data_IF_299509104222
#
_entry.id   IF_299509104222
#
_cell.length_a   1.000
_cell.length_b   1.000
_cell.length_c   1.000
_cell.angle_alpha   90.00
_cell.angle_beta   90.00
_cell.angle_gamma   90.00
#
_symmetry.space_group_name_H-M   'P 1'
#
loop_
_entity.id
_entity.type
_entity.pdbx_description
1 polymer ?
#
# COMPACT_ATOMS: atom_id res chain seq x y z
N UNK A 1 -43.03 8.91 53.54
CA UNK A 1 -42.35 10.11 52.66
C UNK A 1 -41.43 9.18 51.99
N UNK A 2 -41.48 8.37 51.15
CA UNK A 2 -41.91 8.70 49.29
C UNK A 2 -40.39 8.55 48.81
N UNK A 3 -40.65 7.93 47.98
CA UNK A 3 -39.64 7.25 47.14
C UNK A 3 -38.80 7.86 45.99
N UNK A 4 -37.90 7.33 45.18
CA UNK A 4 -37.41 7.47 44.10
C UNK A 4 -35.91 8.22 44.10
N UNK A 5 -35.53 7.38 43.21
CA UNK A 5 -35.14 6.40 41.90
C UNK A 5 -34.52 7.59 40.73
N UNK A 6 -33.57 6.50 40.00
CA UNK A 6 -33.54 7.02 38.95
C UNK A 6 -31.91 7.72 38.60
N UNK A 7 -30.65 6.93 38.22
CA UNK A 7 -29.53 7.89 37.46
C UNK A 7 -30.67 7.80 35.98
N UNK A 8 -30.01 8.60 34.62
CA UNK A 8 -29.40 8.19 34.13
C UNK A 8 -28.06 7.90 33.47
N UNK A 9 -27.02 6.98 33.50
CA UNK A 9 -26.17 6.69 32.53
C UNK A 9 -26.26 7.66 31.42
N UNK A 10 -25.34 8.87 31.44
CA UNK A 10 -24.57 9.50 29.71
C UNK A 10 -23.33 8.77 29.91
N UNK A 11 -24.16 7.31 28.96
CA UNK A 11 -23.06 6.84 28.18
C UNK A 11 -21.83 7.60 27.38
N UNK A 12 -20.50 7.26 27.63
CA UNK A 12 -19.53 7.39 26.60
C UNK A 12 -20.06 7.88 25.10
N UNK A 13 -21.04 8.57 24.70
CA UNK A 13 -21.18 9.01 23.39
C UNK A 13 -20.02 8.73 22.63
N UNK A 14 -20.44 7.24 22.10
CA UNK A 14 -18.94 6.47 20.85
C UNK A 14 -18.31 7.44 19.85
N UNK A 15 -17.23 7.87 20.34
CA UNK A 15 -16.35 8.50 19.26
C UNK A 15 -15.99 7.97 18.49
N UNK A 16 -17.08 7.54 17.04
CA UNK A 16 -15.88 6.89 15.96
C UNK A 16 -15.12 6.95 15.96
N UNK A 17 -14.50 6.21 15.17
CA UNK A 17 -12.86 5.89 14.67
C UNK A 17 -12.35 7.28 14.09
N UNK A 18 -11.30 8.42 14.41
CA UNK A 18 -11.17 9.53 14.24
C UNK A 18 -10.71 9.35 12.87
N UNK A 19 -11.65 10.21 12.05
CA UNK A 19 -11.17 10.96 10.67
C UNK A 19 -10.78 12.11 11.11
N UNK A 20 -10.39 12.58 12.17
CA UNK A 20 -9.51 14.08 12.27
C UNK A 20 -10.15 15.05 12.37
N UNK A 21 -11.58 14.94 12.45
CA UNK A 21 -12.36 16.64 12.15
C UNK A 21 -13.93 16.48 12.97
N UNK A 22 -14.45 17.38 13.13
CA UNK A 22 -15.36 17.33 14.60
C UNK A 22 -16.53 17.51 12.95
N UNK A 23 -16.72 17.67 12.12
CA UNK A 23 -17.73 18.12 11.22
C UNK A 23 -17.88 16.94 10.57
N UNK A 24 -19.48 16.44 11.16
CA UNK A 24 -20.19 14.81 10.28
C UNK A 24 -20.32 14.72 8.99
N UNK A 25 -20.45 15.63 8.51
CA UNK A 25 -20.18 15.08 6.96
C UNK A 25 -18.55 15.18 6.33
N UNK A 26 -18.15 15.93 6.61
CA UNK A 26 -16.33 15.55 6.31
C UNK A 26 -15.88 14.33 6.93
N UNK A 27 -16.19 13.96 8.03
CA UNK A 27 -16.11 12.63 8.93
C UNK A 27 -16.24 11.29 7.69
N UNK A 28 -18.18 11.61 7.42
CA UNK A 28 -18.48 10.74 6.66
C UNK A 28 -17.74 10.92 5.04
N UNK A 29 -17.44 11.59 4.69
CA UNK A 29 -16.49 11.72 3.35
C UNK A 29 -15.14 11.19 3.50
N UNK A 30 -14.49 11.51 4.88
CA UNK A 30 -13.17 10.46 4.50
C UNK A 30 -13.23 8.81 5.07
N UNK A 31 -14.19 8.88 5.93
CA UNK A 31 -14.63 6.83 5.74
C UNK A 31 -14.70 6.58 4.15
N UNK A 32 -15.51 7.29 3.31
CA UNK A 32 -15.55 6.93 1.97
C UNK A 32 -13.87 6.38 1.19
N UNK A 33 -13.64 7.79 1.81
CA UNK A 33 -11.95 7.77 1.05
C UNK A 33 -11.26 6.73 1.01
N UNK A 34 -11.10 6.57 2.62
CA UNK A 34 -10.38 5.57 3.35
C UNK A 34 -10.92 4.24 2.44
N UNK A 35 -12.11 3.89 2.53
CA UNK A 35 -12.62 2.58 1.84
C UNK A 35 -11.94 2.46 0.65
N UNK A 36 -11.83 3.84 -0.11
CA UNK A 36 -11.37 3.45 -1.62
C UNK A 36 -9.94 3.40 -1.51
N UNK A 37 -9.11 4.13 -0.41
CA UNK A 37 -7.83 3.98 -0.54
C UNK A 37 -7.60 3.05 0.13
N UNK A 38 -8.26 2.03 0.77
CA UNK A 38 -7.95 0.13 1.35
C UNK A 38 -8.36 -0.57 0.25
N UNK A 39 -8.74 -0.48 -0.29
CA UNK A 39 -9.30 -1.10 -1.49
C UNK A 39 -8.00 -1.19 -2.91
N UNK A 40 -7.42 -0.05 -3.26
CA UNK A 40 -6.66 0.62 -3.80
C UNK A 40 -5.24 -0.41 -3.13
N UNK A 41 -4.88 0.05 -1.83
CA UNK A 41 -3.30 -0.82 -0.83
C UNK A 41 -3.50 -2.14 -1.09
N UNK A 42 -5.00 -2.82 -0.95
CA UNK A 42 -5.25 -4.18 -1.30
C UNK A 42 -4.55 -4.34 -2.70
N UNK A 43 -5.10 -4.37 -3.57
CA UNK A 43 -5.01 -3.96 -5.22
C UNK A 43 -3.35 -3.82 -5.40
N UNK A 44 -2.62 -3.00 -4.73
CA UNK A 44 -0.96 -2.65 -4.70
C UNK A 44 -0.41 -3.66 -4.18
N UNK A 45 -0.78 -4.53 -3.31
CA UNK A 45 0.15 -5.54 -2.78
C UNK A 45 -0.38 -6.78 -3.25
N UNK A 46 -1.09 -7.27 -4.04
CA UNK A 46 -1.34 -8.41 -5.00
C UNK A 46 -0.51 -8.32 -6.34
N UNK A 47 -0.63 -7.15 -6.85
CA UNK A 47 0.24 -6.88 -7.73
C UNK A 47 1.81 -6.80 -7.76
N UNK A 48 2.01 -6.51 -6.38
CA UNK A 48 3.56 -6.06 -5.98
C UNK A 48 4.48 -7.62 -5.67
N UNK A 49 3.30 -8.99 -5.22
CA UNK A 49 2.89 -9.93 -4.89
C UNK A 49 3.74 -10.72 -5.94
N UNK A 50 2.57 -10.32 -6.84
CA UNK A 50 3.32 -11.10 -8.44
C UNK A 50 4.01 -10.67 -9.29
N UNK A 51 4.44 -9.41 -9.08
CA UNK A 51 5.65 -8.91 -10.04
C UNK A 51 7.02 -9.20 -9.47
N UNK A 52 6.69 -9.56 -8.09
CA UNK A 52 8.30 -10.21 -7.81
C UNK A 52 8.12 -11.28 -8.17
N UNK A 53 7.12 -12.38 -8.36
CA UNK A 53 7.32 -13.62 -8.30
C UNK A 53 7.45 -14.03 -9.73
N UNK A 54 7.10 -13.31 -10.68
CA UNK A 54 7.72 -13.25 -12.24
C UNK A 54 9.05 -12.74 -12.06
N UNK A 55 9.41 -11.67 -11.72
CA UNK A 55 10.53 -11.14 -11.94
C UNK A 55 11.73 -12.22 -11.35
N UNK A 56 11.54 -13.35 -10.06
CA UNK A 56 12.23 -14.54 -9.58
C UNK A 56 12.29 -15.72 -10.89
N UNK A 57 11.01 -16.04 -11.11
CA UNK A 57 10.84 -16.76 -12.19
C UNK A 57 11.62 -16.01 -13.57
N UNK A 58 11.61 -14.93 -13.81
CA UNK A 58 12.92 -14.48 -15.18
C UNK A 58 14.22 -14.64 -15.10
N UNK A 59 14.32 -14.66 -13.41
CA UNK A 59 15.72 -14.56 -12.85
C UNK A 59 16.24 -15.95 -13.32
N UNK A 60 15.49 -17.21 -12.48
CA UNK A 60 16.21 -18.44 -12.57
C UNK A 60 16.02 -18.97 -14.25
N UNK A 61 14.64 -18.69 -14.60
CA UNK A 61 14.95 -19.61 -15.83
C UNK A 61 16.22 -18.75 -16.93
N UNK A 62 16.46 -17.50 -16.53
CA UNK A 62 18.31 -17.06 -16.99
C UNK A 62 19.17 -17.55 -16.16
N UNK A 63 19.23 -17.70 -15.27
CA UNK A 63 20.37 -18.50 -14.39
C UNK A 63 20.02 -20.51 -14.98
N UNK A 64 19.04 -20.54 -15.61
CA UNK A 64 19.00 -21.98 -15.85
C UNK A 64 19.75 -22.35 -17.22
N UNK A 65 19.64 -21.13 -17.93
CA UNK A 65 20.20 -20.64 -19.53
C UNK A 65 21.37 -20.60 -19.57
N UNK A 66 22.82 -20.64 -18.45
CA UNK A 66 23.80 -19.79 -18.18
C UNK A 66 23.74 -18.85 -18.59
N UNK A 67 22.81 -17.65 -18.38
CA UNK A 67 22.69 -16.26 -18.36
C UNK A 67 23.21 -15.91 -17.17
N UNK A 68 23.06 -14.42 -16.56
CA UNK A 68 23.52 -13.81 -15.74
C UNK A 68 22.26 -13.66 -14.89
N UNK A 69 22.67 -13.12 -13.26
CA UNK A 69 21.27 -13.20 -12.21
C UNK A 69 20.90 -11.90 -12.93
N UNK A 70 21.61 -11.19 -13.10
CA UNK A 70 20.91 -9.54 -13.53
C UNK A 70 20.93 -8.90 -14.81
N UNK A 71 20.31 -8.01 -15.54
CA UNK A 71 20.90 -7.85 -16.68
C UNK A 71 20.64 -6.05 -16.41
N UNK A 72 21.61 -5.13 -16.35
CA UNK A 72 21.55 -4.00 -15.93
C UNK A 72 20.67 -2.80 -17.20
N UNK A 73 20.58 -3.21 -18.22
CA UNK A 73 20.01 -2.63 -18.80
C UNK A 73 18.49 -2.53 -18.70
N UNK A 74 18.02 -3.77 -18.55
CA UNK A 74 16.83 -3.96 -18.33
C UNK A 74 16.40 -3.47 -16.64
N UNK A 75 17.12 -3.47 -15.76
CA UNK A 75 17.14 -2.43 -14.49
C UNK A 75 17.04 -0.95 -14.44
N UNK A 76 18.13 -0.30 -15.48
CA UNK A 76 17.94 1.25 -16.35
C UNK A 76 16.36 1.27 -16.34
N UNK A 77 15.85 0.51 -17.64
CA UNK A 77 14.70 0.94 -18.15
C UNK A 77 13.37 0.75 -17.44
N UNK A 78 13.55 -0.19 -16.26
CA UNK A 78 12.73 0.14 -15.37
C UNK A 78 12.71 1.59 -14.20
N UNK A 79 14.04 1.87 -13.90
CA UNK A 79 13.99 2.71 -12.88
C UNK A 79 13.92 4.30 -14.01
N UNK A 80 13.76 4.20 -15.24
CA UNK A 80 13.40 5.36 -16.08
C UNK A 80 12.13 5.26 -16.17
N UNK A 81 11.03 4.03 -16.51
CA UNK A 81 9.59 3.91 -16.63
C UNK A 81 8.95 4.57 -15.40
N UNK A 82 9.59 4.69 -14.14
CA UNK A 82 8.84 4.62 -13.37
C UNK A 82 9.26 6.37 -12.83
N UNK A 83 10.67 6.73 -13.08
CA UNK A 83 10.99 7.73 -12.92
C UNK A 83 10.10 9.16 -13.44
N UNK A 84 10.10 8.65 -14.81
CA UNK A 84 9.15 9.54 -16.11
C UNK A 84 7.82 9.94 -15.57
N UNK A 85 7.11 8.89 -14.74
CA UNK A 85 5.65 9.06 -14.44
C UNK A 85 5.35 9.79 -13.17
N UNK A 86 6.33 9.80 -12.10
CA UNK A 86 6.17 9.69 -10.36
C UNK A 86 7.50 10.45 -10.01
N UNK A 87 8.33 10.95 -11.14
CA UNK A 87 9.74 11.70 -10.44
C UNK A 87 10.61 11.04 -9.78
N UNK A 88 10.85 11.73 -8.77
CA UNK A 88 12.15 11.29 -7.80
C UNK A 88 11.68 9.87 -6.85
N UNK A 89 10.31 9.97 -6.33
CA UNK A 89 9.86 8.94 -5.57
C UNK A 89 9.70 7.60 -6.90
N UNK A 90 9.83 8.06 -8.29
CA UNK A 90 9.62 6.74 -9.06
C UNK A 90 10.79 5.77 -8.87
N UNK A 91 12.02 6.61 -8.90
CA UNK A 91 13.18 5.76 -8.96
C UNK A 91 13.15 5.24 -7.46
N UNK A 92 12.42 5.36 -6.28
CA UNK A 92 12.77 5.10 -5.42
C UNK A 92 11.46 3.43 -5.07
N UNK A 93 11.10 3.93 -6.10
CA UNK A 93 9.49 2.56 -5.90
C UNK A 93 10.23 1.62 -6.43
N UNK A 94 10.77 1.98 -7.94
CA UNK A 94 11.08 1.18 -8.57
C UNK A 94 12.38 -0.19 -7.98
N UNK A 95 13.11 1.07 -7.39
CA UNK A 95 14.56 0.18 -6.42
C UNK A 95 13.90 -0.66 -5.34
N UNK A 96 12.69 -0.42 -4.82
CA UNK A 96 12.29 -1.26 -4.29
C UNK A 96 11.25 -2.30 -4.77
N UNK A 97 11.02 -2.29 -5.86
CA UNK A 97 10.35 -3.38 -6.69
C UNK A 97 11.55 -4.25 -7.64
N UNK A 98 12.60 -3.96 -8.00
CA UNK A 98 13.73 -4.45 -8.13
C UNK A 98 14.32 -5.43 -7.02
N UNK A 99 14.61 -4.86 -5.96
CA UNK A 99 15.12 -5.36 -5.01
C UNK A 99 14.28 -6.72 -4.45
N UNK A 100 12.37 -6.67 -4.38
CA UNK A 100 11.21 -7.61 -3.85
C UNK A 100 11.83 -9.00 -5.12
N UNK A 101 12.06 -8.66 -5.97
CA UNK A 101 12.17 -9.67 -6.86
C UNK A 101 13.29 -10.12 -6.99
N UNK A 102 14.64 -9.61 -6.99
CA UNK A 102 15.80 -10.03 -7.37
C UNK A 102 16.70 -10.48 -6.43
N UNK A 103 16.14 -9.98 -5.21
CA UNK A 103 16.75 -10.02 -3.66
C UNK A 103 18.08 -8.64 -3.21
N UNK A 104 18.30 -8.36 -2.57
CA UNK A 104 19.38 -7.42 -2.33
C UNK A 104 20.83 -7.93 -3.07
N UNK A 105 21.21 -6.96 -3.76
CA UNK A 105 22.38 -6.80 -4.25
C UNK A 105 23.62 -7.38 -3.21
#
# INVERSE_FOLDING_TARGET
>A
MASDGSGPAGEPGSAKPGTGTTEPAAAARIAEIRVRIDEIDRTLIELWQERAELSREVGATRMASGGTRLVLSREQEILERFRSVLGADGTQLALLLLRAGRGPL
#
